data_IF_934537755197
#
_entry.id   IF_934537755197
#
_cell.length_a   1.000
_cell.length_b   1.000
_cell.length_c   1.000
_cell.angle_alpha   90.00
_cell.angle_beta   90.00
_cell.angle_gamma   90.00
#
_symmetry.space_group_name_H-M   'P 1'
#
loop_
_entity.id
_entity.type
_entity.pdbx_description
1 polymer ?
#
# COMPACT_ATOMS: atom_id res chain seq x y z
N UNK A 1 -15.78 10.54 -3.22
CA UNK A 1 -15.74 9.70 -2.16
C UNK A 1 -13.78 9.07 -1.92
N UNK A 2 -13.61 9.75 -0.88
CA UNK A 2 -12.42 9.96 -0.49
C UNK A 2 -11.55 9.15 0.66
N UNK A 3 -12.91 7.99 1.13
CA UNK A 3 -12.82 6.88 2.94
C UNK A 3 -14.16 6.77 3.14
N UNK A 4 -14.12 5.89 3.47
CA UNK A 4 -15.40 5.10 4.15
C UNK A 4 -15.07 4.06 4.78
N UNK A 5 -15.84 3.87 5.57
CA UNK A 5 -16.06 2.38 6.55
C UNK A 5 -16.65 1.28 5.72
N UNK A 6 -16.25 0.00 6.33
CA UNK A 6 -15.79 -1.43 5.34
C UNK A 6 -16.00 -2.34 6.46
N UNK A 7 -17.01 -2.97 7.31
CA UNK A 7 -17.56 -3.46 7.68
C UNK A 7 -16.53 -5.16 7.64
N UNK A 8 -16.36 -5.99 8.56
CA UNK A 8 -15.81 -7.45 8.05
C UNK A 8 -16.91 -7.88 6.91
N UNK A 9 -16.46 -8.76 6.01
CA UNK A 9 -17.29 -9.34 4.90
C UNK A 9 -17.95 -8.19 4.45
N UNK A 10 -17.91 -7.06 4.35
CA UNK A 10 -18.72 -6.13 4.09
C UNK A 10 -17.49 -5.72 2.21
N UNK A 11 -18.34 -5.29 1.14
CA UNK A 11 -18.04 -4.79 0.00
C UNK A 11 -18.36 -3.58 -0.27
N UNK A 12 -17.35 -2.96 -0.80
CA UNK A 12 -17.95 -1.16 -1.75
C UNK A 12 -17.55 -1.15 -2.79
N UNK A 13 -17.88 -0.34 -4.27
CA UNK A 13 -17.56 -0.48 -5.12
C UNK A 13 -17.24 1.25 -5.21
N UNK A 14 -16.22 1.75 -5.84
CA UNK A 14 -15.94 2.87 -6.22
C UNK A 14 -15.45 3.39 -7.84
N UNK A 15 -15.97 4.11 -8.62
CA UNK A 15 -15.50 4.43 -9.82
C UNK A 15 -14.53 4.92 -10.13
N UNK A 16 -13.60 5.09 -10.93
CA UNK A 16 -12.20 5.66 -11.49
C UNK A 16 -12.48 5.99 -12.94
N UNK A 17 -12.38 7.29 -13.46
CA UNK A 17 -12.15 8.20 -14.73
C UNK A 17 -11.15 6.84 -15.16
N UNK A 18 -10.99 7.15 -16.53
CA UNK A 18 -9.72 6.81 -17.69
C UNK A 18 -9.51 8.17 -18.83
N UNK A 19 -8.20 8.57 -18.13
CA UNK A 19 -7.24 7.91 -17.28
C UNK A 19 -7.08 8.21 -15.85
N UNK A 20 -6.39 7.93 -15.11
CA UNK A 20 -6.43 7.99 -13.29
C UNK A 20 -4.96 6.92 -13.14
N UNK A 21 -4.82 7.68 -12.31
CA UNK A 21 -3.89 7.35 -11.44
C UNK A 21 -3.92 7.94 -10.07
N UNK A 22 -3.94 6.77 -8.55
CA UNK A 22 -3.77 7.05 -7.23
C UNK A 22 -3.29 5.51 -6.41
N UNK A 23 -4.05 5.68 -5.56
CA UNK A 23 -3.33 5.00 -4.52
C UNK A 23 -4.58 4.42 -3.26
N UNK A 24 -4.95 3.34 -2.73
CA UNK A 24 -5.59 2.93 -1.69
C UNK A 24 -4.98 2.65 -0.46
N UNK A 25 -5.73 2.71 0.38
CA UNK A 25 -5.20 1.62 1.96
C UNK A 25 -6.24 2.00 2.64
N UNK A 26 -6.23 0.63 3.60
CA UNK A 26 -7.05 0.42 4.37
C UNK A 26 -6.59 1.36 5.95
N UNK A 27 -7.35 1.83 6.51
CA UNK A 27 -7.19 2.32 7.98
C UNK A 27 -7.49 1.26 9.25
N UNK A 28 -6.87 1.02 10.19
CA UNK A 28 -7.45 0.29 11.35
C UNK A 28 -7.16 0.95 12.76
N UNK A 29 -8.41 0.36 13.58
CA UNK A 29 -8.00 0.59 14.85
C UNK A 29 -9.11 2.56 15.03
N UNK A 30 -9.90 2.80 14.02
CA UNK A 30 -10.73 3.85 13.89
C UNK A 30 -11.44 4.19 14.98
N UNK A 31 -11.14 5.35 15.56
CA UNK A 31 -12.95 5.94 16.43
C UNK A 31 -13.01 7.69 16.04
N UNK A 32 -13.91 7.76 16.65
CA UNK A 32 -14.71 9.34 16.77
C UNK A 32 -14.48 9.93 17.88
N UNK A 33 -13.07 11.35 18.70
CA UNK A 33 -12.90 11.44 19.80
C UNK A 33 -14.66 12.41 20.51
N UNK A 34 -14.52 12.39 21.46
CA UNK A 34 -15.56 13.10 22.05
C UNK A 34 -15.28 14.71 21.86
N UNK A 35 -14.86 14.97 20.74
CA UNK A 35 -14.71 16.36 19.90
C UNK A 35 -15.50 16.08 18.78
N UNK A 36 -15.96 15.30 18.36
CA UNK A 36 -16.16 14.73 16.51
C UNK A 36 -14.73 14.17 15.55
N UNK A 37 -14.06 14.32 16.37
CA UNK A 37 -13.05 14.30 15.22
C UNK A 37 -12.46 12.59 15.06
N UNK A 38 -12.85 12.32 13.79
CA UNK A 38 -12.25 10.70 13.69
C UNK A 38 -10.84 10.76 13.24
N UNK A 39 -10.22 9.74 14.09
CA UNK A 39 -8.75 9.35 13.88
C UNK A 39 -8.72 7.84 13.90
N UNK A 40 -7.27 7.02 12.99
CA UNK A 40 -7.01 5.68 13.67
C UNK A 40 -5.34 5.75 13.86
N UNK A 41 -5.41 4.77 14.71
CA UNK A 41 -4.06 4.05 15.03
C UNK A 41 -3.04 3.55 14.29
N UNK A 42 -3.71 3.52 12.36
CA UNK A 42 -2.23 3.05 11.79
C UNK A 42 -3.40 3.88 10.02
N UNK A 43 -2.31 4.18 9.19
CA UNK A 43 -2.84 5.03 7.65
C UNK A 43 -3.61 5.93 8.21
N UNK A 44 -4.13 6.80 9.50
CA UNK A 44 -4.95 7.90 9.39
C UNK A 44 -4.20 9.36 8.19
N UNK A 45 -5.14 9.86 7.62
CA UNK A 45 -5.39 10.35 6.66
C UNK A 45 -5.09 11.78 7.19
N UNK A 46 -5.11 12.13 8.56
CA UNK A 46 -5.63 13.52 9.26
C UNK A 46 -6.33 14.68 9.27
N UNK A 47 -7.57 13.82 8.69
CA UNK A 47 -8.40 14.91 7.95
C UNK A 47 -9.54 15.45 9.70
N UNK A 48 -9.64 14.22 10.47
CA UNK A 48 -10.67 14.18 11.15
C UNK A 48 -11.71 14.06 10.84
N UNK A 49 -11.59 13.09 9.56
CA UNK A 49 -13.36 12.72 9.23
C UNK A 49 -12.79 11.25 8.80
N UNK A 50 -13.79 10.60 8.48
CA UNK A 50 -14.21 9.12 7.67
C UNK A 50 -12.87 9.26 5.82
N UNK A 51 -13.85 10.81 5.40
CA UNK A 51 -13.08 10.69 3.91
C UNK A 51 -11.73 11.69 4.33
N UNK A 52 -11.13 11.34 3.61
CA UNK A 52 -9.40 12.14 3.86
C UNK A 52 -9.51 13.01 2.69
N UNK A 53 -10.59 13.93 1.89
CA UNK A 53 -10.28 14.56 1.45
C UNK A 53 -9.15 14.92 0.37
N UNK A 54 -8.37 14.09 -0.12
CA UNK A 54 -7.21 14.44 -0.69
C UNK A 54 -5.94 14.75 -0.05
N UNK A 55 -6.13 14.18 1.47
CA UNK A 55 -4.76 13.84 1.93
C UNK A 55 -4.32 12.34 2.20
N UNK A 56 -3.49 12.23 1.84
CA UNK A 56 -2.77 10.21 1.60
C UNK A 56 -2.50 10.08 3.43
N UNK A 57 -2.50 8.60 3.39
CA UNK A 57 -2.01 8.26 4.49
C UNK A 57 -0.62 8.84 5.45
N UNK A 58 -0.59 8.59 6.80
CA UNK A 58 0.11 8.55 7.38
C UNK A 58 1.10 7.46 7.65
N UNK A 59 2.05 7.10 7.25
CA UNK A 59 2.51 5.52 7.05
C UNK A 59 3.42 5.30 8.17
N UNK A 60 3.44 4.49 8.93
CA UNK A 60 3.37 2.83 7.58
C UNK A 60 1.61 2.79 7.11
N UNK A 61 1.87 2.62 5.76
CA UNK A 61 0.88 1.20 5.42
C UNK A 61 0.97 0.82 3.96
N UNK A 62 0.55 -0.11 3.66
CA UNK A 62 -0.03 -1.06 2.78
C UNK A 62 -0.78 -0.46 1.82
N UNK A 63 -0.23 -0.27 0.59
CA UNK A 63 -0.67 0.63 -0.53
C UNK A 63 -1.12 -0.37 -1.54
N UNK A 64 -2.25 -0.17 -2.12
CA UNK A 64 -2.56 -0.56 -3.47
C UNK A 64 -2.36 1.00 -4.58
N UNK A 65 -1.74 0.33 -5.39
CA UNK A 65 -1.71 1.27 -6.55
C UNK A 65 -1.75 1.28 -7.50
N UNK A 66 -2.20 2.43 -8.74
CA UNK A 66 -3.36 1.42 -9.43
C UNK A 66 -2.90 2.90 -11.16
N UNK A 67 -2.49 2.80 -12.01
CA UNK A 67 -2.62 3.72 -13.12
C UNK A 67 -3.50 3.01 -13.96
N UNK A 68 -4.40 3.55 -14.24
CA UNK A 68 -5.54 3.73 -15.45
C UNK A 68 -4.98 4.45 -16.73
N UNK A 69 -5.05 3.06 -17.96
CA UNK A 69 -4.60 4.15 -19.20
C UNK A 69 -6.06 4.62 -19.74
N UNK A 70 -5.59 5.80 -20.93
CA UNK A 70 -6.50 6.42 -21.49
C UNK A 70 -6.79 5.43 -22.74
N UNK A 71 -7.98 4.81 -23.10
CA UNK A 71 -8.85 4.85 -24.41
C UNK A 71 -8.40 3.01 -23.89
N UNK A 72 -8.54 2.46 -22.98
CA UNK A 72 -8.86 1.03 -23.01
C UNK A 72 -7.17 0.54 -23.32
N UNK A 73 -6.31 1.45 -22.86
CA UNK A 73 -4.50 1.34 -22.93
C UNK A 73 -4.65 0.15 -21.56
N UNK A 74 -2.87 -0.15 -21.47
CA UNK A 74 -2.60 -0.89 -20.40
C UNK A 74 -2.70 0.19 -19.51
N UNK A 75 -2.98 -0.63 -18.35
CA UNK A 75 -3.10 -0.20 -16.76
C UNK A 75 -1.69 -1.29 -16.45
N UNK A 76 -1.25 -0.49 -15.01
CA UNK A 76 -0.30 -0.37 -14.27
C UNK A 76 -0.92 -0.70 -12.77
N UNK A 77 -0.47 -1.92 -11.74
CA UNK A 77 -0.97 -1.84 -10.98
C UNK A 77 0.14 -2.87 -9.81
N UNK A 78 0.22 -1.99 -8.44
CA UNK A 78 0.38 -3.11 -7.79
C UNK A 78 0.25 -3.28 -6.23
N UNK A 79 0.22 -4.31 -5.01
CA UNK A 79 0.30 -3.66 -3.63
C UNK A 79 1.71 -3.03 -3.38
N UNK A 80 2.22 -2.57 -2.82
CA UNK A 80 3.35 -1.56 -2.70
C UNK A 80 3.60 -1.13 -1.05
N UNK A 81 4.70 -1.86 -0.32
CA UNK A 81 5.22 -1.71 0.95
C UNK A 81 6.42 -0.48 0.92
N UNK A 82 6.82 -0.08 0.27
CA UNK A 82 7.56 1.17 0.06
C UNK A 82 6.96 1.81 1.20
N UNK A 83 6.21 2.34 1.83
CA UNK A 83 5.75 2.79 2.62
C UNK A 83 5.19 2.36 4.07
N UNK A 84 6.01 0.77 3.84
CA UNK A 84 6.11 -0.06 4.71
C UNK A 84 4.60 -0.88 4.75
N UNK A 85 4.02 -1.08 6.13
CA UNK A 85 2.54 -2.30 6.19
C UNK A 85 2.31 -2.54 7.31
N UNK A 86 0.50 -2.64 6.81
CA UNK A 86 -0.27 -2.26 8.37
C UNK A 86 -1.33 -3.28 7.89
N UNK A 87 -1.52 -3.65 6.71
CA UNK A 87 -2.53 -5.18 6.92
C UNK A 87 -2.45 -5.69 5.66
N UNK A 88 -2.69 -6.76 5.81
CA UNK A 88 -3.01 -7.53 4.11
C UNK A 88 -3.55 -7.07 2.92
N UNK A 89 -3.22 -6.95 2.02
CA UNK A 89 -3.81 -6.31 1.20
C UNK A 89 -3.41 -7.27 -0.60
N UNK A 90 -4.65 -7.20 -1.29
CA UNK A 90 -4.65 -7.77 -2.65
C UNK A 90 -5.46 -6.80 -3.81
N UNK A 91 -4.85 -6.64 -4.82
CA UNK A 91 -5.30 -6.04 -6.16
C UNK A 91 -5.52 -7.08 -7.12
N UNK A 92 -6.59 -7.91 -7.99
CA UNK A 92 -6.85 -8.09 -9.13
C UNK A 92 -7.77 -7.58 -10.05
N UNK A 93 -7.40 -7.55 -11.27
CA UNK A 93 -8.22 -7.14 -12.40
C UNK A 93 -9.33 -8.20 -13.24
N UNK A 94 -10.33 -7.67 -12.84
CA UNK A 94 -11.44 -8.50 -13.47
C UNK A 94 -12.03 -8.60 -15.01
N UNK A 95 -11.78 -9.34 -15.53
CA UNK A 95 -11.90 -9.06 -17.24
C UNK A 95 -10.38 -8.27 -17.74
N UNK A 96 -10.64 -7.30 -19.15
CA UNK A 96 -9.16 -6.89 -19.77
C UNK A 96 -8.67 -8.39 -20.05
N UNK A 97 -7.60 -7.82 -20.88
CA UNK A 97 -6.93 -8.83 -21.69
C UNK A 97 -5.66 -8.21 -21.51
N UNK A 98 -4.42 -9.36 -21.72
CA UNK A 98 -2.99 -9.56 -21.11
C UNK A 98 -2.97 -10.42 -20.11
N UNK A 99 -1.58 -10.27 -19.03
CA UNK A 99 -1.26 -10.80 -18.18
C UNK A 99 -1.89 -11.00 -17.04
N UNK A 100 -2.44 -9.50 -16.98
CA UNK A 100 -3.84 -9.52 -15.92
C UNK A 100 -3.95 -10.48 -14.45
N UNK A 101 -2.27 -10.72 -13.98
CA UNK A 101 -2.32 -11.02 -12.84
C UNK A 101 -2.26 -10.48 -11.29
N UNK A 102 -2.83 -11.25 -9.93
CA UNK A 102 -3.35 -10.57 -9.00
C UNK A 102 -1.57 -9.52 -8.34
N UNK A 103 -1.74 -8.80 -7.79
CA UNK A 103 -0.74 -8.24 -6.67
C UNK A 103 -1.27 -8.50 -5.33
N UNK A 104 -0.37 -9.07 -4.49
CA UNK A 104 -0.73 -9.42 -3.14
C UNK A 104 0.55 -9.10 -2.25
N UNK A 105 -0.18 -9.06 -0.78
CA UNK A 105 0.80 -9.15 0.14
C UNK A 105 -0.23 -9.73 1.02
N UNK A 106 -0.39 -10.82 1.28
CA UNK A 106 -1.56 -11.64 1.95
C UNK A 106 -0.80 -12.19 3.31
N UNK A 107 0.83 -12.03 3.52
CA UNK A 107 1.35 -11.91 5.06
C UNK A 107 1.04 -11.19 6.23
N UNK A 108 0.79 -11.52 7.28
CA UNK A 108 0.87 -10.49 8.53
C UNK A 108 2.75 -10.44 8.44
N UNK A 109 2.74 -9.61 8.02
CA UNK A 109 4.13 -9.13 8.38
C UNK A 109 5.13 -7.91 9.49
N UNK A 110 3.63 -7.74 10.07
CA UNK A 110 3.40 -7.67 11.39
C UNK A 110 4.69 -8.26 12.16
N UNK A 111 4.11 -9.62 12.40
CA UNK A 111 4.60 -10.90 13.16
C UNK A 111 5.80 -11.08 12.57
N UNK A 112 6.32 -10.53 11.25
CA UNK A 112 7.69 -10.66 11.66
C UNK A 112 8.55 -9.31 11.65
N UNK A 113 8.00 -8.10 11.67
CA UNK A 113 8.74 -7.07 11.70
C UNK A 113 9.78 -6.62 13.22
N UNK A 114 11.08 -6.44 11.93
CA UNK A 114 11.81 -6.42 13.54
C UNK A 114 11.87 -5.22 14.32
N UNK A 115 12.32 -4.99 15.40
CA UNK A 115 11.59 -4.47 16.41
C UNK A 115 12.00 -2.69 16.42
N UNK A 116 13.15 -2.42 15.28
CA UNK A 116 13.84 -1.14 14.82
C UNK A 116 12.62 -0.49 14.06
N UNK A 117 11.74 -1.40 12.94
CA UNK A 117 10.50 -1.14 12.39
C UNK A 117 8.97 -1.21 12.71
N UNK A 118 9.46 -1.59 14.09
CA UNK A 118 7.75 -1.98 14.84
C UNK A 118 7.11 -0.19 15.16
N UNK A 119 5.68 -0.06 14.69
CA UNK A 119 5.13 0.60 15.22
C UNK A 119 4.18 -0.20 16.67
N UNK A 120 4.16 0.09 17.55
CA UNK A 120 3.39 -0.48 18.68
C UNK A 120 1.64 0.45 19.25
N UNK A 121 0.76 -0.13 19.26
CA UNK A 121 -0.62 0.22 19.64
C UNK A 121 -0.11 0.39 21.26
N UNK A 122 -1.00 0.88 22.28
CA UNK A 122 -0.97 0.89 23.73
C UNK A 122 -1.34 -0.15 24.67
N UNK A 123 -1.43 -1.50 24.09
CA UNK A 123 -1.17 -2.82 24.59
C UNK A 123 -0.30 -3.57 24.31
N UNK A 124 0.47 -3.06 23.41
CA UNK A 124 1.85 -3.59 23.33
C UNK A 124 2.28 -4.16 21.93
N UNK A 125 0.79 -4.28 21.18
CA UNK A 125 1.01 -5.33 19.83
C UNK A 125 1.54 -4.34 18.96
N UNK A 126 2.24 -5.30 18.20
CA UNK A 126 2.97 -4.67 16.88
C UNK A 126 1.45 -4.22 15.78
N UNK A 127 1.31 -2.83 15.60
CA UNK A 127 0.12 -3.02 14.78
C UNK A 127 0.35 -2.26 13.38
N UNK A 128 1.73 -1.79 12.53
CA UNK A 128 2.33 -1.65 11.58
C UNK A 128 3.38 -1.67 11.22
N UNK A 129 4.44 -1.93 10.41
CA UNK A 129 5.81 -1.99 10.27
C UNK A 129 6.52 -1.42 9.65
N UNK A 130 7.24 -0.29 9.76
CA UNK A 130 7.96 0.74 8.89
C UNK A 130 8.89 0.07 8.37
N UNK A 131 8.72 0.86 6.58
CA UNK A 131 9.94 0.23 6.07
C UNK A 131 11.68 1.43 6.29
N UNK A 132 12.29 0.62 5.78
CA UNK A 132 13.78 0.82 6.64
C UNK A 132 14.36 2.52 5.51
N UNK A 133 13.20 2.96 4.66
CA UNK A 133 13.14 4.55 4.05
C UNK A 133 12.42 5.19 5.01
N UNK A 134 11.68 5.07 5.76
CA UNK A 134 10.73 5.56 6.57
C UNK A 134 11.56 5.33 7.92
N UNK A 135 12.55 4.56 8.59
CA UNK A 135 12.65 4.23 9.78
C UNK A 135 14.05 5.24 10.04
N UNK A 136 14.80 4.98 8.43
CA UNK A 136 16.30 5.39 8.56
C UNK A 136 16.52 6.52 7.44
N UNK A 137 15.95 7.05 6.98
CA UNK A 137 15.95 7.92 5.93
C UNK A 137 17.78 8.04 4.63
N UNK A 138 17.79 6.89 5.33
CA UNK A 138 19.33 6.41 4.06
C UNK A 138 18.93 6.47 2.62
N UNK A 139 19.82 6.89 1.81
CA UNK A 139 19.44 7.18 0.84
C UNK A 139 19.44 5.71 -0.49
N UNK A 140 20.30 4.32 0.38
CA UNK A 140 20.58 3.39 0.27
C UNK A 140 18.82 2.53 0.32
N UNK A 141 18.09 3.10 1.40
CA UNK A 141 16.86 2.14 1.68
C UNK A 141 15.52 3.62 0.87
N UNK A 142 15.77 4.91 0.91
CA UNK A 142 14.82 5.74 0.24
C UNK A 142 14.74 5.48 -1.54
N UNK A 143 16.15 5.09 -2.08
CA UNK A 143 16.66 5.07 -3.30
C UNK A 143 16.58 6.56 -3.85
N UNK A 144 17.20 7.63 -3.08
CA UNK A 144 17.44 9.01 -3.19
C UNK A 144 18.91 9.17 -3.73
N UNK A 145 19.58 10.42 -4.40
CA UNK A 145 20.79 10.58 -4.65
C UNK A 145 21.46 10.61 -3.65
N UNK A 146 23.07 9.58 -4.22
CA UNK A 146 23.40 9.22 -4.88
C UNK A 146 23.11 7.81 -5.37
N UNK A 147 21.74 6.78 -4.66
CA UNK A 147 21.44 5.81 -4.71
C UNK A 147 19.91 5.96 -5.62
N UNK A 148 19.29 7.04 -6.68
CA UNK A 148 18.98 7.31 -7.71
C UNK A 148 18.42 6.24 -9.01
N UNK A 149 19.49 5.14 -8.93
CA UNK A 149 19.14 4.66 -10.14
C UNK A 149 18.81 2.96 -9.55
N UNK A 150 17.82 1.92 -10.41
CA UNK A 150 17.78 0.35 -9.93
C UNK A 150 19.35 0.04 -9.30
N UNK A 151 20.50 0.32 -10.47
CA UNK A 151 21.58 -0.29 -10.37
C UNK A 151 22.33 0.39 -9.03
N UNK A 152 21.71 1.60 -8.36
CA UNK A 152 22.57 2.02 -7.44
C UNK A 152 22.23 1.89 -5.98
N UNK A 153 20.80 1.43 -6.09
CA UNK A 153 19.35 0.88 -4.90
C UNK A 153 19.29 0.16 -4.97
N UNK A 154 20.39 -1.23 -4.70
CA UNK A 154 20.21 -2.88 -4.86
C UNK A 154 18.68 -3.33 -3.48
N UNK A 155 18.32 -4.58 -3.34
CA UNK A 155 17.68 -4.77 -2.30
C UNK A 155 18.49 -4.93 -1.23
N UNK A 156 17.95 -4.74 0.00
CA UNK A 156 18.36 -4.10 1.64
C UNK A 156 18.22 -5.76 2.38
N UNK A 157 18.69 -5.98 3.91
CA UNK A 157 18.81 -6.79 4.69
C UNK A 157 17.15 -6.45 5.06
N UNK A 158 16.67 -4.76 4.66
CA UNK A 158 15.18 -5.05 5.30
C UNK A 158 14.38 -4.72 4.34
N UNK A 159 14.45 -4.68 3.01
CA UNK A 159 13.69 -5.02 1.84
C UNK A 159 13.06 -6.27 1.89
N UNK A 160 14.01 -7.01 1.82
CA UNK A 160 13.94 -8.63 1.47
C UNK A 160 13.06 -9.51 2.71
N UNK A 161 13.24 -8.86 3.79
CA UNK A 161 11.91 -8.79 4.95
C UNK A 161 10.70 -9.10 3.83
N UNK A 162 10.19 -7.78 3.74
CA UNK A 162 8.89 -7.36 2.75
C UNK A 162 8.69 -9.01 1.74
N UNK A 163 10.01 -9.07 1.14
CA UNK A 163 9.97 -9.25 -0.16
C UNK A 163 9.57 -11.14 0.42
N UNK A 164 10.31 -11.64 1.30
CA UNK A 164 9.93 -12.63 1.36
C UNK A 164 8.68 -13.43 2.29
N UNK A 165 8.17 -12.01 2.73
CA UNK A 165 6.75 -12.50 2.78
C UNK A 165 5.48 -12.44 1.76
N UNK A 166 6.43 -11.22 0.98
CA UNK A 166 4.85 -10.31 0.26
C UNK A 166 6.23 -10.74 -1.49
N UNK A 167 6.36 -11.98 -1.79
CA UNK A 167 6.72 -11.65 -3.13
C UNK A 167 6.13 -11.27 -4.38
N UNK A 168 5.09 -10.56 -3.84
CA UNK A 168 3.68 -10.33 -5.14
C UNK A 168 3.97 -8.81 -5.17
N UNK A 169 4.70 -8.01 -4.21
CA UNK A 169 4.17 -6.84 -3.87
C UNK A 169 5.58 -5.95 -4.16
N UNK A 170 5.73 -5.04 -3.87
CA UNK A 170 6.70 -3.95 -4.19
C UNK A 170 7.36 -4.14 -2.91
N UNK A 171 8.84 -4.63 -2.48
CA UNK A 171 9.34 -4.67 -1.12
C UNK A 171 9.94 -3.39 -0.96
N UNK A 172 10.32 -1.93 -1.82
CA UNK A 172 11.25 -1.11 -1.84
C UNK A 172 10.94 -0.47 -3.51
N UNK A 173 11.58 0.60 -3.57
CA UNK A 173 11.36 1.30 -4.48
C UNK A 173 11.22 1.25 -6.05
N UNK A 174 12.40 0.27 -6.27
CA UNK A 174 13.20 -0.30 -7.97
C UNK A 174 12.41 -1.72 -7.69
N UNK A 175 11.57 -2.22 -6.73
CA UNK A 175 11.36 -3.78 -7.06
C UNK A 175 10.83 -4.32 -8.49
N UNK A 176 11.12 -3.85 -9.59
CA UNK A 176 10.39 -3.85 -10.79
C UNK A 176 9.91 -4.98 -11.44
N UNK A 177 11.03 -5.83 -11.05
CA UNK A 177 11.34 -7.12 -12.27
C UNK A 177 9.92 -8.06 -11.59
N UNK A 178 9.74 -7.86 -10.25
CA UNK A 178 8.52 -8.97 -9.94
C UNK A 178 7.05 -8.77 -9.84
N UNK A 179 7.25 -7.06 -9.49
CA UNK A 179 6.33 -6.07 -8.77
C UNK A 179 5.37 -5.25 -9.57
N UNK A 180 5.72 -5.16 -10.88
CA UNK A 180 4.91 -4.56 -12.01
C UNK A 180 4.09 -5.63 -12.48
N UNK A 181 2.64 -5.22 -12.20
CA UNK A 181 1.69 -5.58 -12.86
C UNK A 181 0.82 -5.10 -13.84
N UNK A 182 0.42 -5.96 -15.07
CA UNK A 182 -0.40 -4.94 -15.80
C UNK A 182 -1.15 -5.61 -16.55
N UNK A 183 -2.44 -4.90 -16.63
CA UNK A 183 -4.01 -5.77 -17.30
C UNK A 183 -4.51 -4.24 -18.64
N UNK A 184 -4.76 -4.55 -20.08
CA UNK A 184 -5.45 -3.92 -20.98
C UNK A 184 -6.99 -3.91 -21.34
N UNK A 185 -7.43 -3.03 -21.81
CA UNK A 185 -9.05 -3.62 -22.12
C UNK A 185 -10.23 -2.56 -21.21
N UNK A 186 -9.42 -2.02 -20.02
CA UNK A 186 -10.16 -1.41 -19.40
C UNK A 186 -10.69 -2.52 -18.10
N UNK A 187 -10.22 -2.90 -17.35
CA UNK A 187 -10.72 -3.94 -16.37
C UNK A 187 -10.73 -3.03 -15.60
N UNK A 188 -11.86 -4.09 -14.63
CA UNK A 188 -12.74 -3.41 -13.03
C UNK A 188 -11.49 -4.11 -12.29
N UNK A 189 -11.09 -3.81 -11.07
CA UNK A 189 -10.27 -4.19 -9.73
C UNK A 189 -11.02 -4.82 -9.10
N UNK A 190 -10.95 -5.59 -8.26
CA UNK A 190 -11.30 -5.96 -6.90
C UNK A 190 -10.36 -5.85 -6.01
N UNK A 191 -9.98 -5.09 -4.87
CA UNK A 191 -9.24 -4.84 -3.55
C UNK A 191 -9.76 -5.77 -2.59
N UNK A 192 -8.92 -6.92 -1.71
CA UNK A 192 -9.36 -7.27 -0.51
C UNK A 192 -7.99 -6.69 0.48
N UNK A 193 -9.23 -7.00 1.89
CA UNK A 193 -8.42 -6.21 2.83
C UNK A 193 -8.59 -7.93 4.02
#
# INVERSE_FOLDING_TARGET
LTGFELASKASRSVDASSPWSGRFWGRTRCSTDAAGKFTCETADCGSGQVACNGAGAVPPATLVEITIAANGGQDYYDVSLVDGFNLPMSVAPQGGTGECKPSSCPANVNAACPAQLQVKAADGSVISCKSACLAFGDSKYCCTPPNNTPETCPPTEYSEIFEKQCPQAYSYAYDDKNSTFTCSGGPDYVITF
#
